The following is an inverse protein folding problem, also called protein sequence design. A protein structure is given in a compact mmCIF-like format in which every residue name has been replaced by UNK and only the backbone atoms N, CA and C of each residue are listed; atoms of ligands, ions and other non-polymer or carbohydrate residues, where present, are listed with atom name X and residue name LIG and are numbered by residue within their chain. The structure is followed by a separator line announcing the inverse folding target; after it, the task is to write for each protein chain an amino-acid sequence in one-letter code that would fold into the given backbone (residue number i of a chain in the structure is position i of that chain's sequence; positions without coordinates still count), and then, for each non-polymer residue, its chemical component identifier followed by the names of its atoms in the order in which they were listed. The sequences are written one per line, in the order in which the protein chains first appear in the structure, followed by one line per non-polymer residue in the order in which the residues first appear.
data_IF_813608234942
#
_entry.id   IF_813608234942
#
_cell.length_a   1.000
_cell.length_b   1.000
_cell.length_c   1.000
_cell.angle_alpha   90.00
_cell.angle_beta   90.00
_cell.angle_gamma   90.00
#
_symmetry.space_group_name_H-M   'P 1'
#
loop_
_entity.id
_entity.type
_entity.pdbx_description
1 polymer ?
#
# COMPACT_ATOMS: atom_id res chain seq x y z
N UNK A 1 -10.65 -14.83 26.58
CA UNK A 1 -10.09 -13.90 25.53
C UNK A 1 -8.53 -13.78 25.60
N UNK A 2 -7.58 -14.85 24.71
CA UNK A 2 -7.51 -15.24 23.59
C UNK A 2 -6.41 -15.05 23.35
N UNK A 3 -5.07 -15.21 23.56
CA UNK A 3 -3.86 -14.99 22.44
C UNK A 3 -3.51 -14.68 21.10
N UNK A 4 -4.25 -15.12 20.32
CA UNK A 4 -4.63 -15.66 18.93
C UNK A 4 -4.97 -14.39 18.56
N UNK A 5 -5.91 -13.52 19.62
CA UNK A 5 -6.00 -11.95 18.43
C UNK A 5 -4.76 -11.09 18.49
N UNK A 6 -4.15 -11.52 19.46
CA UNK A 6 -2.74 -10.60 19.22
C UNK A 6 -1.77 -10.74 18.77
N UNK A 7 -1.68 -11.78 18.17
CA UNK A 7 -0.94 -12.64 16.90
C UNK A 7 -1.32 -12.58 15.44
N UNK A 8 -2.59 -12.17 15.57
CA UNK A 8 -3.40 -11.90 13.95
C UNK A 8 -3.59 -10.57 14.06
N UNK A 9 -3.53 -9.64 14.86
CA UNK A 9 -3.82 -8.17 14.88
C UNK A 9 -2.75 -7.49 14.32
N UNK A 10 -1.44 -8.20 14.45
CA UNK A 10 0.29 -7.36 14.25
C UNK A 10 0.19 -7.54 12.47
N UNK A 11 1.83 -7.78 12.26
CA UNK A 11 2.71 -7.76 11.09
C UNK A 11 3.93 -8.40 11.55
N UNK A 12 4.33 -9.73 10.92
CA UNK A 12 5.23 -9.90 10.72
C UNK A 12 6.27 -9.41 9.62
N UNK A 13 7.08 -8.97 9.62
CA UNK A 13 8.61 -8.81 8.74
C UNK A 13 9.66 -9.74 8.69
N UNK A 14 10.06 -10.35 7.59
CA UNK A 14 11.07 -11.00 7.06
C UNK A 14 12.10 -10.58 6.09
N UNK A 15 12.78 -10.13 6.19
CA UNK A 15 13.61 -9.65 5.20
C UNK A 15 13.08 -8.47 4.67
N UNK A 16 12.84 -8.59 3.27
CA UNK A 16 12.57 -7.93 2.28
C UNK A 16 10.65 -7.95 2.79
N UNK A 17 10.03 -8.66 3.22
CA UNK A 17 8.71 -9.43 3.05
C UNK A 17 7.83 -8.87 4.47
N UNK A 18 6.92 -8.07 4.61
CA UNK A 18 5.89 -7.56 5.62
C UNK A 18 4.76 -8.07 5.40
N UNK A 19 4.03 -9.43 6.16
CA UNK A 19 2.86 -9.72 5.73
C UNK A 19 1.61 -8.62 7.43
N UNK A 20 0.68 -8.74 6.91
CA UNK A 20 -0.01 -7.89 7.91
C UNK A 20 -1.33 -9.01 8.35
N UNK A 21 -1.53 -9.31 9.54
CA UNK A 21 -2.52 -10.03 10.03
C UNK A 21 -4.34 -9.18 9.70
N UNK A 22 -4.98 -9.69 10.38
CA UNK A 22 -6.41 -8.90 10.75
C UNK A 22 -6.15 -7.69 11.29
N UNK A 23 -5.66 -6.97 10.36
CA UNK A 23 -5.90 -5.28 11.32
C UNK A 23 -6.11 -4.35 9.82
N UNK A 24 -6.19 -3.02 10.14
CA UNK A 24 -6.46 -2.38 8.77
C UNK A 24 -5.90 -2.30 7.48
N UNK A 25 -5.10 -2.85 7.50
CA UNK A 25 -4.28 -3.65 6.29
C UNK A 25 -5.31 -4.19 5.73
N UNK A 26 -5.72 -5.29 6.46
CA UNK A 26 -6.54 -6.46 6.06
C UNK A 26 -5.59 -7.60 5.47
N UNK A 27 -5.23 -8.59 5.74
CA UNK A 27 -4.18 -9.25 5.14
C UNK A 27 -3.26 -8.81 4.26
N UNK A 28 -2.86 -7.12 4.10
CA UNK A 28 -2.15 -6.95 3.04
C UNK A 28 -0.72 -7.92 3.28
N UNK A 29 0.21 -7.50 2.43
CA UNK A 29 1.40 -8.05 1.94
C UNK A 29 2.12 -6.83 1.26
N UNK A 30 3.04 -6.73 1.82
CA UNK A 30 4.46 -5.22 1.11
C UNK A 30 5.40 -6.42 0.93
N UNK A 31 6.21 -5.84 0.01
CA UNK A 31 7.42 -6.48 -0.75
C UNK A 31 8.45 -5.16 -0.90
N UNK A 32 9.45 -5.24 -0.73
CA UNK A 32 10.48 -4.46 -0.71
C UNK A 32 11.41 -4.97 -2.17
N UNK A 33 11.57 -4.25 -2.63
CA UNK A 33 12.48 -4.36 -4.33
C UNK A 33 13.15 -3.03 -4.40
N UNK A 34 14.41 -3.29 -5.09
CA UNK A 34 15.24 -1.92 -5.46
C UNK A 34 14.53 -1.49 -6.74
N UNK A 35 13.88 -2.32 -7.82
CA UNK A 35 13.44 -1.65 -8.95
C UNK A 35 11.68 -0.77 -8.82
N UNK A 36 10.95 -1.42 -8.03
CA UNK A 36 9.02 -1.48 -7.82
C UNK A 36 9.14 -0.49 -6.09
N UNK A 37 10.47 -0.21 -5.69
CA UNK A 37 10.11 -0.29 -4.53
C UNK A 37 9.33 -0.78 -3.45
N UNK A 38 8.14 -0.80 -3.32
CA UNK A 38 7.01 -1.68 -2.17
C UNK A 38 6.52 -2.19 -3.58
N UNK A 39 6.34 -3.49 -3.95
CA UNK A 39 5.30 -4.27 -4.36
C UNK A 39 3.93 -4.86 -2.66
N UNK A 40 2.91 -4.37 -3.06
CA UNK A 40 1.59 -4.07 -1.82
C UNK A 40 0.68 -5.03 -2.64
N UNK A 41 -0.10 -5.88 -1.77
CA UNK A 41 -1.22 -6.64 -2.12
C UNK A 41 -1.78 -7.18 -0.97
N UNK A 42 -2.71 -7.11 -1.46
CA UNK A 42 -4.33 -7.91 -0.13
C UNK A 42 -3.96 -9.50 -0.35
N UNK A 43 -4.51 -10.14 0.56
CA UNK A 43 -4.46 -11.70 0.05
C UNK A 43 -6.10 -11.57 0.29
N UNK A 44 -6.83 -12.60 -0.76
CA UNK A 44 -7.79 -13.18 -0.46
C UNK A 44 -8.81 -13.60 1.14
N UNK A 45 -8.49 -13.53 1.80
CA UNK A 45 -8.80 -14.18 2.93
C UNK A 45 -10.02 -12.27 3.64
N UNK A 46 -11.42 -13.51 4.47
CA UNK A 46 -11.97 -12.58 5.21
C UNK A 46 -10.91 -11.77 6.51
N UNK A 47 -11.28 -10.52 7.05
CA UNK A 47 -10.93 -9.86 7.66
C UNK A 47 -11.94 -8.97 8.41
N UNK A 48 -12.26 -8.90 9.75
CA UNK A 48 -13.31 -8.45 10.90
C UNK A 48 -14.89 -8.88 10.13
N UNK A 49 -14.79 -10.57 10.10
CA UNK A 49 -15.93 -11.16 9.47
C UNK A 49 -16.41 -10.90 8.08
N UNK A 50 -15.91 -9.92 7.30
CA UNK A 50 -16.10 -9.72 5.48
C UNK A 50 -15.10 -9.73 4.64
N UNK A 51 -15.83 -9.68 3.39
CA UNK A 51 -14.38 -9.85 2.16
C UNK A 51 -14.11 -8.65 2.48
N UNK A 52 -13.01 -8.12 1.61
CA UNK A 52 -12.12 -6.70 1.61
C UNK A 52 -11.69 -6.50 0.29
N UNK A 53 -12.12 -5.58 -0.22
CA UNK A 53 -11.68 -5.10 -1.84
C UNK A 53 -9.94 -5.69 -2.33
N UNK A 54 -9.62 -6.38 -2.84
CA UNK A 54 -8.60 -6.76 -3.60
C UNK A 54 -7.70 -5.12 -3.93
N UNK A 55 -6.70 -5.39 -3.60
CA UNK A 55 -5.94 -3.79 -4.28
C UNK A 55 -4.14 -4.94 -4.72
N UNK A 56 -3.42 -4.45 -5.33
CA UNK A 56 -2.37 -4.22 -5.91
C UNK A 56 -1.72 -2.80 -6.32
N UNK A 57 -1.04 -2.45 -5.41
CA UNK A 57 0.04 -1.44 -5.82
C UNK A 57 1.70 -1.60 -5.83
N UNK A 58 1.95 -0.35 -6.44
CA UNK A 58 3.62 -0.73 -5.91
C UNK A 58 4.08 1.04 -5.82
N UNK A 59 4.74 0.97 -4.49
CA UNK A 59 4.79 2.83 -4.17
C UNK A 59 6.34 2.61 -3.51
N UNK A 60 6.98 3.81 -3.60
CA UNK A 60 8.21 4.17 -2.74
C UNK A 60 8.25 3.97 -1.29
N UNK A 61 7.09 3.96 -0.52
CA UNK A 61 6.94 4.31 0.77
C UNK A 61 6.04 2.95 1.41
N UNK A 62 5.65 2.22 0.36
CA UNK A 62 4.97 1.02 1.23
C UNK A 62 3.22 1.28 1.64
N UNK A 63 3.22 2.82 0.89
CA UNK A 63 1.69 3.30 0.69
C UNK A 63 0.63 3.96 -0.41
N UNK A 64 -0.22 3.78 -0.26
CA UNK A 64 -1.31 4.09 -1.50
C UNK A 64 -1.05 5.75 -1.92
N UNK A 65 -0.63 6.64 -1.08
CA UNK A 65 -0.50 7.96 -1.48
C UNK A 65 0.34 8.34 -2.13
N UNK A 66 1.26 7.61 -2.27
CA UNK A 66 2.66 7.65 -3.01
C UNK A 66 2.67 6.78 -4.43
N UNK A 67 1.80 5.80 -4.18
CA UNK A 67 1.87 5.08 -5.39
C UNK A 67 1.82 5.49 -6.93
N UNK A 68 2.97 4.73 -7.70
CA UNK A 68 2.66 4.96 -9.20
C UNK A 68 2.09 4.06 -9.69
N UNK A 69 1.56 2.94 -9.55
CA UNK A 69 0.82 2.07 -9.85
C UNK A 69 -0.40 1.86 -9.05
N UNK A 70 -1.36 1.69 -9.39
CA UNK A 70 -2.41 0.76 -8.95
C UNK A 70 -3.85 0.80 -9.79
N UNK A 71 -4.20 -0.57 -9.10
CA UNK A 71 -4.99 -1.52 -9.25
C UNK A 71 -6.12 -2.15 -8.47
N UNK A 72 -7.36 -2.25 -8.37
CA UNK A 72 -8.33 -2.32 -7.10
C UNK A 72 -9.45 -1.62 -7.22
N UNK A 73 -10.58 -2.15 -6.18
CA UNK A 73 -11.86 -1.60 -6.51
C UNK A 73 -11.86 -0.42 -4.87
N UNK A 74 -10.89 -0.12 -3.96
CA UNK A 74 -10.63 0.09 -2.92
C UNK A 74 -10.47 1.25 -2.77
N UNK A 75 -10.69 2.10 -4.40
CA UNK A 75 -10.26 3.86 -4.00
C UNK A 75 -10.26 4.57 -5.74
N UNK A 76 -11.77 5.00 -5.43
CA UNK A 76 -12.04 5.95 -7.25
C UNK A 76 -11.15 7.17 -7.31
N UNK A 77 -10.22 7.27 -8.53
CA UNK A 77 -9.09 8.07 -8.83
C UNK A 77 -8.03 7.49 -8.42
N UNK A 78 -7.96 6.27 -7.42
CA UNK A 78 -6.37 6.87 -6.95
C UNK A 78 -5.39 5.21 -8.21
N UNK A 79 -6.10 5.04 -9.47
CA UNK A 79 -5.27 4.63 -10.65
C UNK A 79 -4.87 5.99 -11.47
N UNK A 80 -5.76 6.97 -11.55
CA UNK A 80 -5.71 8.06 -12.32
C UNK A 80 -4.54 8.78 -11.34
N UNK A 81 -4.47 9.12 -10.01
CA UNK A 81 -3.25 9.59 -9.69
C UNK A 81 -2.23 9.30 -9.22
N UNK A 82 -2.14 7.71 -9.20
CA UNK A 82 -0.39 6.94 -9.46
C UNK A 82 -0.37 7.25 -11.39
N UNK A 83 -1.30 7.40 -11.88
CA UNK A 83 -0.31 7.65 -13.55
C UNK A 83 0.34 8.73 -13.30
N UNK A 84 -0.65 9.86 -12.69
CA UNK A 84 -0.19 11.33 -12.56
C UNK A 84 1.50 11.39 -11.85
N UNK A 85 1.46 10.59 -10.54
CA UNK A 85 2.62 10.91 -9.78
C UNK A 85 3.50 9.76 -10.53
N UNK A 86 3.39 9.26 -11.45
CA UNK A 86 4.60 8.07 -12.09
C UNK A 86 4.78 9.13 -13.26
N UNK A 87 4.26 10.09 -13.84
CA UNK A 87 4.33 10.67 -14.89
C UNK A 87 5.35 12.40 -14.07
N UNK A 88 4.87 12.46 -13.27
CA UNK A 88 5.66 13.80 -12.41
C UNK A 88 7.35 13.86 -12.27
N UNK A 89 7.11 11.79 -11.07
CA UNK A 89 8.23 12.00 -10.70
C UNK A 89 9.18 10.36 -10.96
N UNK A 90 8.66 9.87 -12.31
CA UNK A 90 8.67 8.77 -12.24
C UNK A 90 8.44 7.20 -11.62
N UNK A 91 9.24 6.43 -11.23
CA UNK A 91 9.05 5.29 -10.36
C UNK A 91 9.95 4.97 -8.89
N UNK A 92 9.34 4.69 -7.95
CA UNK A 92 10.16 4.68 -6.78
C UNK A 92 10.75 5.78 -6.88
N UNK A 93 10.09 6.96 -6.71
CA UNK A 93 11.19 8.25 -6.21
C UNK A 93 10.95 8.48 -4.86
N UNK A 94 12.01 9.48 -4.41
CA UNK A 94 11.92 9.32 -3.42
C UNK A 94 11.24 10.63 -2.84
N UNK A 95 9.90 10.07 -1.80
CA UNK A 95 8.78 11.07 -1.21
C UNK A 95 9.27 12.07 -0.56
N UNK A 96 10.31 12.25 0.24
CA UNK A 96 10.58 13.24 1.08
C UNK A 96 10.97 14.69 -0.03
N UNK A 97 11.88 14.41 -1.06
CA UNK A 97 12.02 15.07 -1.96
C UNK A 97 10.88 15.76 -2.83
N UNK A 98 9.86 15.34 -3.00
CA UNK A 98 8.37 15.40 -3.70
C UNK A 98 7.59 15.64 -3.01
N UNK A 99 7.37 15.83 -1.58
CA UNK A 99 6.87 16.05 -0.52
C UNK A 99 5.68 17.28 -1.02
N UNK A 100 5.71 18.38 -1.34
CA UNK A 100 5.09 19.16 -1.59
C UNK A 100 4.12 18.74 -3.09
N UNK A 101 4.91 18.61 -3.87
CA UNK A 101 4.28 18.56 -5.21
C UNK A 101 3.41 16.91 -5.29
N UNK A 102 3.57 16.16 -4.20
CA UNK A 102 2.82 14.98 -3.95
C UNK A 102 2.10 15.34 -3.27
N UNK A 103 1.64 16.35 -1.95
CA UNK A 103 0.12 16.63 -1.18
C UNK A 103 -0.44 17.31 -2.84
N UNK A 104 0.18 17.97 -3.75
CA UNK A 104 -0.90 19.20 -4.48
C UNK A 104 -1.28 18.32 -5.52
N UNK A 105 -1.20 17.04 -5.93
CA UNK A 105 -1.12 15.78 -6.81
C UNK A 105 -2.46 15.13 -6.65
N UNK A 106 -2.29 14.98 -4.76
CA UNK A 106 -3.43 14.57 -3.91
C UNK A 106 -4.72 15.25 -3.53
N UNK A 107 -4.61 16.31 -3.69
CA UNK A 107 -4.95 17.48 -2.89
C UNK A 107 -5.31 17.64 -1.89
N UNK A 108 -4.45 17.54 -0.97
CA UNK A 108 -3.99 17.84 0.01
C UNK A 108 -3.55 18.98 0.73
N UNK A 109 -4.33 19.66 1.22
CA UNK A 109 -3.75 20.97 2.21
C UNK A 109 -2.78 21.08 3.01
#
# INVERSE_FOLDING_TARGET
MFLLEKHFGGHLTVGRFTIYGENAMHWGVNIYTKRWGYVCFRLPLRCFGKWWPLYFYLSPNATPWASTYYRGSHSQGERARARQRRAAFGHNFSVDDNYDALKQINGIE
#
